data_IF_279721136638
#
_entry.id   IF_279721136638
#
_cell.length_a   1.000
_cell.length_b   1.000
_cell.length_c   1.000
_cell.angle_alpha   90.00
_cell.angle_beta   90.00
_cell.angle_gamma   90.00
#
_symmetry.space_group_name_H-M   'P 1'
#
loop_
_entity.id
_entity.type
_entity.pdbx_description
1 polymer ?
#
# COMPACT_ATOMS: atom_id res chain seq x y z
N UNK A 1 8.84 38.29 -3.15
CA UNK A 1 8.79 37.21 -1.89
C UNK A 1 10.12 37.11 -2.05
N UNK A 2 11.15 37.33 -0.61
CA UNK A 2 12.24 37.58 -0.53
C UNK A 2 12.99 35.73 -0.14
N UNK A 3 13.72 35.19 -0.90
CA UNK A 3 13.68 33.60 -0.98
C UNK A 3 14.18 33.26 0.42
N UNK A 4 14.24 34.09 1.78
CA UNK A 4 14.41 33.21 2.98
C UNK A 4 13.23 33.10 3.61
N UNK A 5 11.97 33.84 2.85
CA UNK A 5 10.77 34.32 3.06
C UNK A 5 9.74 32.82 2.95
N UNK A 6 10.32 32.44 1.62
CA UNK A 6 10.05 31.31 0.79
C UNK A 6 10.43 29.76 1.53
N UNK A 7 11.63 29.94 1.99
CA UNK A 7 11.95 29.11 2.89
C UNK A 7 10.93 29.18 4.08
N UNK A 8 10.96 29.94 5.12
CA UNK A 8 10.15 30.08 6.25
C UNK A 8 8.52 29.50 5.89
N UNK A 9 8.13 29.66 4.50
CA UNK A 9 6.81 29.20 4.72
C UNK A 9 7.03 27.57 3.96
N UNK A 10 7.91 27.13 3.32
CA UNK A 10 8.23 25.63 2.97
C UNK A 10 8.65 24.83 3.91
N UNK A 11 9.53 25.94 4.88
CA UNK A 11 9.53 24.86 6.38
C UNK A 11 8.29 24.43 7.41
N UNK A 12 7.24 25.63 7.09
CA UNK A 12 6.36 25.21 7.82
C UNK A 12 5.12 24.63 7.87
N UNK A 13 5.24 24.44 6.13
CA UNK A 13 4.27 23.23 5.70
C UNK A 13 4.74 22.15 5.93
N UNK A 14 6.15 21.79 5.65
CA UNK A 14 7.17 20.67 6.07
C UNK A 14 6.95 20.29 7.54
N UNK A 15 6.38 21.10 8.24
CA UNK A 15 6.22 21.02 9.92
C UNK A 15 4.58 20.69 10.19
N UNK A 16 4.08 21.01 9.22
CA UNK A 16 2.48 20.51 9.82
C UNK A 16 1.96 19.69 8.61
N UNK A 17 2.83 19.30 7.69
CA UNK A 17 1.97 17.81 6.79
C UNK A 17 2.50 16.70 7.07
N UNK A 18 1.85 16.63 8.08
CA UNK A 18 2.13 14.76 8.69
C UNK A 18 1.14 14.04 7.57
N UNK A 19 1.14 13.59 6.77
CA UNK A 19 0.46 12.48 6.16
C UNK A 19 0.84 11.01 6.71
N UNK A 20 -0.29 10.38 7.14
CA UNK A 20 -0.60 8.69 7.70
C UNK A 20 -1.36 8.06 6.76
N UNK A 21 -0.93 7.05 6.37
CA UNK A 21 -1.83 6.36 5.12
C UNK A 21 -1.86 7.00 4.54
N UNK A 22 -3.03 7.29 3.78
CA UNK A 22 -3.37 8.40 2.19
C UNK A 22 -4.31 9.13 2.91
N UNK A 23 -4.19 9.43 3.86
CA UNK A 23 -4.82 11.08 4.34
C UNK A 23 -4.31 12.11 3.61
N UNK A 24 -4.54 12.85 2.92
CA UNK A 24 -4.29 13.85 2.29
C UNK A 24 -5.01 15.23 3.07
N UNK A 25 -5.60 15.49 3.30
CA UNK A 25 -6.41 16.06 4.17
C UNK A 25 -5.75 17.27 4.03
N UNK A 26 -4.59 17.95 4.56
CA UNK A 26 -3.68 19.21 4.98
C UNK A 26 -3.43 19.81 3.50
N UNK A 27 -3.52 19.22 2.25
CA UNK A 27 -3.46 19.41 1.01
C UNK A 27 -4.64 19.41 -0.04
N UNK A 28 -5.92 19.07 0.90
CA UNK A 28 -7.12 19.33 0.34
C UNK A 28 -7.27 20.71 -0.65
N UNK A 29 -7.84 20.46 -1.78
CA UNK A 29 -8.49 21.62 -3.25
C UNK A 29 -6.61 22.34 -3.46
N UNK A 30 -5.38 21.87 -3.16
CA UNK A 30 -4.76 21.81 -3.82
C UNK A 30 -4.05 21.09 -5.13
N UNK A 31 -5.21 20.07 -5.53
CA UNK A 31 -4.70 19.22 -6.38
C UNK A 31 -6.20 18.60 -6.89
N UNK A 32 -5.75 17.69 -8.29
CA UNK A 32 -6.95 17.54 -8.81
C UNK A 32 -6.68 16.32 -9.70
N UNK A 33 -8.04 15.24 -9.35
CA UNK A 33 -7.41 13.64 -9.39
C UNK A 33 -8.52 13.42 -10.47
N UNK A 34 -8.11 12.69 -11.28
CA UNK A 34 -9.16 11.95 -12.83
C UNK A 34 -9.70 10.76 -12.17
N UNK A 35 -11.12 10.85 -12.31
CA UNK A 35 -11.75 10.40 -11.54
C UNK A 35 -13.13 8.84 -12.38
N UNK A 36 -12.46 9.79 -13.80
CA UNK A 36 -12.89 8.89 -14.74
C UNK A 36 -11.69 8.00 -15.72
N UNK A 37 -10.96 6.97 -14.92
CA UNK A 37 -10.08 6.07 -15.80
C UNK A 37 -11.29 4.93 -16.21
N UNK A 38 -10.49 4.39 -17.09
CA UNK A 38 -11.39 2.93 -17.82
C UNK A 38 -11.44 1.77 -17.09
N UNK A 39 -10.76 2.17 -16.24
CA UNK A 39 -10.73 0.69 -14.71
C UNK A 39 -10.88 0.89 -13.41
N UNK A 40 -11.43 0.30 -12.59
CA UNK A 40 -11.62 0.41 -11.31
C UNK A 40 -10.64 -1.18 -10.88
N UNK A 41 -9.46 -0.51 -10.28
CA UNK A 41 -8.33 -1.29 -9.73
C UNK A 41 -8.92 -2.36 -8.45
N UNK A 42 -9.93 -1.75 -7.83
CA UNK A 42 -10.26 -2.54 -6.70
C UNK A 42 -11.31 -3.55 -7.26
N UNK A 43 -12.08 -3.33 -8.54
CA UNK A 43 -12.76 -4.37 -9.08
C UNK A 43 -12.00 -5.48 -10.13
N UNK A 44 -11.10 -4.67 -10.56
CA UNK A 44 -9.97 -6.13 -11.12
C UNK A 44 -9.34 -6.84 -10.02
N UNK A 45 -9.01 -6.62 -8.95
CA UNK A 45 -8.98 -7.39 -8.05
C UNK A 45 -9.87 -8.27 -7.06
N UNK A 46 -11.47 -7.93 -7.33
CA UNK A 46 -11.92 -8.74 -6.44
C UNK A 46 -12.35 -9.37 -7.27
N UNK A 47 -12.43 -9.64 -9.03
CA UNK A 47 -12.59 -10.46 -10.26
C UNK A 47 -11.92 -11.76 -10.05
N UNK A 48 -10.37 -11.47 -9.52
CA UNK A 48 -9.76 -12.55 -9.77
C UNK A 48 -9.56 -13.25 -7.74
N UNK A 49 -10.14 -12.27 -6.93
CA UNK A 49 -9.54 -12.54 -5.28
C UNK A 49 -10.92 -13.25 -4.97
N UNK A 50 -10.83 -14.74 -4.41
CA UNK A 50 -11.20 -15.58 -3.41
C UNK A 50 -10.90 -15.74 -2.17
N UNK A 51 -11.73 -16.16 -1.66
CA UNK A 51 -12.01 -16.28 -0.20
C UNK A 51 -10.65 -17.32 0.46
N UNK A 52 -10.62 -18.37 -0.15
CA UNK A 52 -9.51 -19.63 0.64
C UNK A 52 -7.68 -18.93 -0.27
N UNK A 53 -7.85 -17.58 -1.02
CA UNK A 53 -6.47 -17.18 -1.56
C UNK A 53 -6.07 -16.75 -0.44
N UNK A 54 -4.82 -16.55 -0.62
CA UNK A 54 -3.31 -16.09 0.55
C UNK A 54 -3.12 -14.31 -0.29
N UNK A 55 -3.68 -13.50 0.20
CA UNK A 55 -3.55 -11.83 -0.54
C UNK A 55 -2.48 -11.55 0.52
N UNK A 56 -1.06 -11.15 -0.60
CA UNK A 56 -0.07 -9.87 -0.41
C UNK A 56 -0.26 -8.90 -0.90
N UNK A 57 -0.12 -7.15 -0.23
CA UNK A 57 -0.24 -5.68 -0.35
C UNK A 57 0.79 -5.54 0.06
N UNK A 58 1.41 -4.77 -1.16
CA UNK A 58 3.05 -4.47 -0.67
C UNK A 58 2.92 -2.64 -0.76
N UNK A 59 3.63 -2.27 0.30
CA UNK A 59 3.17 -0.63 0.24
C UNK A 59 2.02 -0.44 0.53
N UNK A 60 1.36 -1.14 1.87
CA UNK A 60 0.06 -1.00 2.29
C UNK A 60 -0.95 0.65 2.03
N UNK A 61 0.01 1.80 2.64
CA UNK A 61 -0.12 2.87 3.32
C UNK A 61 -0.69 2.35 4.70
N UNK A 62 -1.71 2.78 4.84
CA UNK A 62 -2.33 2.65 6.33
C UNK A 62 -3.39 1.51 6.55
N UNK A 63 -3.36 1.11 5.49
CA UNK A 63 -4.03 -0.24 5.26
C UNK A 63 -6.15 -0.24 4.63
N UNK A 64 -5.94 1.30 4.88
CA UNK A 64 -7.36 1.39 4.29
C UNK A 64 -8.01 0.78 3.09
N UNK A 65 -7.06 0.78 1.65
CA UNK A 65 -7.85 0.16 0.92
C UNK A 65 -7.95 -1.67 1.13
N UNK A 66 -6.90 -2.03 1.45
CA UNK A 66 -6.42 -3.15 1.75
C UNK A 66 -7.93 -4.24 2.46
N UNK A 67 -8.09 -3.05 3.82
CA UNK A 67 -9.82 -3.60 4.46
C UNK A 67 -10.34 -3.25 3.44
N UNK A 68 -10.69 -2.24 2.76
CA UNK A 68 -11.73 -2.37 1.64
C UNK A 68 -12.17 -3.59 0.96
N UNK A 69 -11.04 -4.65 0.53
CA UNK A 69 -11.41 -5.23 -0.26
C UNK A 69 -12.15 -6.74 0.78
N UNK A 70 -11.75 -6.40 2.06
CA UNK A 70 -13.01 -7.69 3.27
C UNK A 70 -12.64 -8.81 3.10
N UNK A 71 -11.37 -9.51 2.26
CA UNK A 71 -10.32 -10.63 2.55
C UNK A 71 -10.80 -11.04 3.79
N UNK A 72 -10.53 -12.46 4.34
CA UNK A 72 -10.24 -13.01 5.10
C UNK A 72 -9.04 -12.52 5.73
N UNK A 73 -8.87 -12.07 7.27
CA UNK A 73 -7.42 -11.50 7.76
C UNK A 73 -6.65 -12.56 7.79
N UNK A 74 -7.27 -13.80 7.98
CA UNK A 74 -6.25 -14.66 8.15
C UNK A 74 -5.64 -15.28 7.36
N UNK A 75 -5.88 -14.75 5.87
CA UNK A 75 -5.42 -14.83 4.50
C UNK A 75 -4.97 -13.78 3.91
N UNK A 76 -4.82 -12.71 4.91
CA UNK A 76 -4.50 -11.66 4.28
C UNK A 76 -2.67 -10.93 4.87
N UNK A 77 -1.86 -10.55 4.22
CA UNK A 77 -0.60 -9.76 4.58
C UNK A 77 -0.42 -8.87 4.15
N UNK A 78 0.27 -7.87 4.81
CA UNK A 78 0.99 -6.73 3.86
C UNK A 78 2.28 -6.19 4.50
N UNK A 79 3.19 -5.65 3.82
CA UNK A 79 3.81 -5.04 4.38
C UNK A 79 4.11 -3.40 3.93
N UNK A 80 4.74 -2.72 4.82
CA UNK A 80 4.70 -0.90 4.63
C UNK A 80 6.45 -0.90 4.97
N UNK A 81 7.05 0.52 4.61
CA UNK A 81 8.31 1.02 4.39
C UNK A 81 8.38 2.22 5.39
N UNK A 82 7.54 3.09 4.87
CA UNK A 82 7.27 4.48 5.64
C UNK A 82 6.69 4.61 6.86
N UNK A 83 8.02 4.79 8.20
CA UNK A 83 7.78 4.56 9.22
C UNK A 83 6.88 5.11 10.18
N UNK A 84 5.99 5.96 9.64
CA UNK A 84 4.64 6.52 10.81
C UNK A 84 3.62 5.77 10.09
N UNK A 85 3.20 5.37 8.98
CA UNK A 85 2.47 4.15 7.87
C UNK A 85 3.26 2.23 9.12
N UNK A 86 4.27 2.68 8.99
CA UNK A 86 4.22 1.37 9.91
C UNK A 86 3.88 0.83 11.18
N UNK A 87 4.45 2.13 11.78
CA UNK A 87 3.10 2.14 13.35
C UNK A 87 2.13 2.06 13.46
N UNK A 88 1.18 3.12 12.37
CA UNK A 88 -0.04 2.73 11.98
C UNK A 88 -0.74 1.57 11.73
N UNK A 89 0.39 0.30 10.96
CA UNK A 89 -0.41 -0.85 10.53
C UNK A 89 -0.47 -1.61 11.50
N UNK A 90 0.76 -1.18 12.69
CA UNK A 90 0.58 -2.23 13.65
C UNK A 90 -0.25 -1.56 14.99
N UNK A 91 -0.66 -0.72 14.72
CA UNK A 91 -1.90 -0.82 15.79
C UNK A 91 -3.61 -1.24 14.84
N UNK A 92 -3.18 -1.05 13.67
CA UNK A 92 -4.86 -1.19 12.86
C UNK A 92 -4.61 -2.92 12.15
N UNK A 93 -3.94 -3.42 11.13
CA UNK A 93 -3.75 -4.42 10.94
C UNK A 93 -3.36 -5.66 11.93
N UNK A 94 -2.51 -5.52 12.72
CA UNK A 94 -1.78 -6.69 13.58
C UNK A 94 -2.92 -7.20 14.16
N UNK A 95 -4.03 -6.21 15.14
CA UNK A 95 -5.23 -6.43 16.19
C UNK A 95 -6.23 -7.30 15.21
N UNK A 96 -6.27 -7.19 13.78
CA UNK A 96 -7.66 -8.28 13.07
C UNK A 96 -7.05 -8.79 12.52
N UNK A 97 -5.53 -9.79 13.08
CA UNK A 97 -5.16 -10.96 12.39
C UNK A 97 -4.60 -11.25 10.98
N UNK A 98 -4.61 -9.59 10.53
CA UNK A 98 -3.41 -9.48 9.42
C UNK A 98 -1.69 -10.19 9.92
N UNK A 99 -0.98 -10.51 8.70
CA UNK A 99 0.09 -10.77 8.60
C UNK A 99 0.76 -9.60 8.50
N UNK A 100 1.02 -8.55 9.38
CA UNK A 100 1.91 -7.25 8.86
C UNK A 100 3.48 -7.36 9.21
N UNK A 101 4.25 -6.70 8.39
CA UNK A 101 5.41 -6.63 7.95
C UNK A 101 6.33 -5.55 7.45
N UNK A 102 6.83 -5.61 8.74
CA UNK A 102 7.74 -3.88 7.73
C UNK A 102 8.81 -4.21 6.95
N UNK A 103 8.86 -3.34 5.58
CA UNK A 103 9.79 -4.07 4.67
C UNK A 103 9.91 -3.29 3.55
N UNK A 104 10.19 -3.30 2.73
CA UNK A 104 10.46 -1.91 1.30
C UNK A 104 10.26 -3.11 0.06
N UNK A 105 9.13 -3.00 -0.72
CA UNK A 105 8.48 -3.46 -1.80
C UNK A 105 9.58 -3.60 -2.83
N UNK A 106 10.80 -2.84 -2.90
CA UNK A 106 12.08 -2.96 -3.81
C UNK A 106 12.82 -3.47 -3.16
N UNK A 107 13.24 -4.03 -2.02
CA UNK A 107 14.11 -5.20 -1.33
C UNK A 107 13.65 -6.40 -1.04
N UNK A 108 14.35 -7.48 -0.30
CA UNK A 108 13.58 -8.82 -0.16
C UNK A 108 12.79 -8.51 0.62
N UNK A 109 11.29 -9.65 -0.10
CA UNK A 109 10.02 -9.34 0.85
C UNK A 109 10.10 -10.43 2.46
N UNK A 110 10.11 -10.04 3.22
CA UNK A 110 10.04 -11.01 4.33
C UNK A 110 8.62 -12.49 4.57
N UNK A 111 8.60 -12.73 3.46
CA UNK A 111 7.75 -13.61 3.33
C UNK A 111 8.52 -15.49 2.10
N UNK A 112 7.80 -15.96 2.47
CA UNK A 112 8.55 -17.52 1.76
C UNK A 112 7.70 -17.17 0.24
N UNK A 113 9.03 -18.52 0.13
CA UNK A 113 8.84 -18.83 -1.71
C UNK A 113 7.58 -19.29 -1.48
N UNK A 114 6.77 -18.75 -2.72
CA UNK A 114 5.42 -19.41 -3.35
C UNK A 114 4.47 -19.47 -2.12
N UNK A 115 4.08 -18.64 -1.08
CA UNK A 115 3.53 -17.95 -0.21
C UNK A 115 1.94 -18.21 -1.04
N UNK A 116 1.54 -17.06 -1.65
CA UNK A 116 1.01 -15.78 -1.95
C UNK A 116 0.11 -16.48 -3.63
N UNK A 117 -1.14 -16.54 -3.65
CA UNK A 117 -1.78 -16.71 -4.68
C UNK A 117 -2.23 -15.50 -5.65
N UNK A 118 -2.32 -14.35 -5.01
CA UNK A 118 -2.39 -13.08 -5.34
C UNK A 118 -1.35 -11.98 -4.85
N UNK A 119 -0.89 -11.34 -5.37
CA UNK A 119 -0.06 -10.10 -4.94
C UNK A 119 -0.38 -8.80 -5.45
N UNK A 120 -0.65 -7.89 -4.56
CA UNK A 120 -1.25 -6.39 -5.03
C UNK A 120 -0.07 -5.21 -4.63
N UNK A 121 0.18 -4.32 -5.66
CA UNK A 121 0.43 -3.16 -5.15
C UNK A 121 -0.25 -2.11 -6.06
N UNK A 122 -0.06 -0.33 -5.02
CA UNK A 122 -0.56 0.26 -5.84
C UNK A 122 0.28 1.91 -5.00
N UNK A 123 1.12 2.24 -6.71
CA UNK A 123 1.72 4.01 -6.45
C UNK A 123 2.96 3.34 -5.65
N UNK A 124 3.79 2.02 -5.68
CA UNK A 124 4.28 1.76 -4.72
C UNK A 124 5.75 1.06 -5.52
N UNK A 125 6.89 1.10 -5.27
CA UNK A 125 7.90 0.26 -6.05
C UNK A 125 8.16 -0.95 -5.51
N UNK A 126 8.86 -2.02 -6.33
CA UNK A 126 8.26 -3.47 -5.90
C UNK A 126 9.65 -3.87 -7.24
N UNK A 127 9.81 -5.31 -6.47
CA UNK A 127 11.28 -6.05 -7.20
C UNK A 127 10.09 -7.26 -7.89
N UNK A 128 10.47 -7.54 -9.00
CA UNK A 128 9.56 -8.34 -10.03
C UNK A 128 10.49 -9.35 -9.58
N UNK A 129 11.20 -9.83 -9.42
CA UNK A 129 12.04 -11.34 -8.86
C UNK A 129 11.62 -11.59 -7.74
N UNK A 130 11.14 -10.93 -6.67
CA UNK A 130 10.81 -10.99 -4.98
C UNK A 130 9.42 -11.09 -5.30
N UNK A 131 8.48 -10.46 -6.31
CA UNK A 131 7.39 -10.99 -6.60
C UNK A 131 7.23 -12.28 -7.05
N UNK A 132 7.73 -13.04 -7.95
CA UNK A 132 7.42 -14.09 -8.74
C UNK A 132 7.95 -15.09 -7.68
N UNK A 133 9.16 -14.93 -6.77
CA UNK A 133 9.05 -15.65 -5.38
C UNK A 133 8.39 -16.06 -5.02
N UNK A 134 7.89 -15.19 -4.35
CA UNK A 134 6.89 -15.25 -2.74
C UNK A 134 5.77 -15.32 -3.81
N UNK A 135 5.54 -15.76 -5.34
CA UNK A 135 3.99 -15.80 -5.83
C UNK A 135 4.04 -17.79 -5.94
N UNK A 136 2.55 -18.39 -5.71
CA UNK A 136 2.62 -19.78 -6.01
C UNK A 136 2.61 -19.88 -7.50
N UNK A 137 2.86 -20.60 -8.07
CA UNK A 137 2.59 -21.21 -9.90
C UNK A 137 1.54 -21.16 -9.64
N UNK A 138 0.74 -20.56 -11.55
CA UNK A 138 -0.47 -19.75 -12.03
C UNK A 138 -0.87 -18.41 -10.56
N UNK A 139 -0.37 -18.12 -9.77
CA UNK A 139 -0.50 -16.75 -8.77
C UNK A 139 -0.52 -15.53 -9.84
N UNK A 140 -1.52 -14.41 -9.57
CA UNK A 140 -1.06 -13.49 -10.13
C UNK A 140 -0.91 -11.96 -9.42
N UNK A 141 0.25 -10.86 -10.19
CA UNK A 141 0.61 -10.06 -9.82
C UNK A 141 -0.54 -8.84 -10.75
N UNK A 142 -0.75 -7.71 -9.76
CA UNK A 142 -2.26 -6.85 -9.87
C UNK A 142 -1.32 -5.48 -9.52
N UNK A 143 -1.25 -4.55 -10.05
CA UNK A 143 -0.42 -3.18 -10.17
C UNK A 143 -1.53 -2.04 -10.72
N UNK A 144 -1.16 -0.92 -10.00
CA UNK A 144 -1.92 0.07 -10.16
C UNK A 144 -0.98 0.91 -10.08
N UNK A 145 -0.08 2.09 -11.38
CA UNK A 145 0.70 2.78 -11.30
C UNK A 145 0.87 4.17 -12.06
N UNK A 146 1.27 5.21 -11.22
CA UNK A 146 0.99 6.98 -12.54
C UNK A 146 2.05 6.76 -12.69
#
# INVERSE_FOLDING_TARGET
>A
MKEKELIDIWKREESVAHIHGWDFSHIEGRYTEETDLPWNYQNIILDYLKPEMKLLDIDTGGGEFLLSLRHPYVKTSATEAYPPNIQLCKETLLPLGIDFRAGDGKDMLPFDDYEFDIVINRHGDFNTKEIHRVLKCGGIFITEQV
#
